data_IF_740140083528
#
_entry.id   IF_740140083528
#
_cell.length_a   1.000
_cell.length_b   1.000
_cell.length_c   1.000
_cell.angle_alpha   90.00
_cell.angle_beta   90.00
_cell.angle_gamma   90.00
#
_symmetry.space_group_name_H-M   'P 1'
#
loop_
_entity.id
_entity.type
_entity.pdbx_description
1 polymer ?
#
# COMPACT_ATOMS: atom_id res chain seq x y z
N UNK A 1 -3.54 18.71 -4.56
CA UNK A 1 -3.34 17.06 -4.40
C UNK A 1 -3.39 16.81 -3.44
N UNK A 2 -4.25 15.72 -3.83
CA UNK A 2 -4.02 14.52 -2.67
C UNK A 2 -4.34 13.54 -3.20
N UNK A 3 -3.19 12.78 -2.16
CA UNK A 3 -3.13 11.36 -1.64
C UNK A 3 -3.90 10.32 -1.21
N UNK A 4 -4.89 9.42 -1.48
CA UNK A 4 -5.36 8.53 -0.69
C UNK A 4 -5.17 7.35 -0.99
N UNK A 5 -5.08 6.76 0.31
CA UNK A 5 -4.25 5.47 0.10
C UNK A 5 -5.55 4.42 0.68
N UNK A 6 -5.83 3.30 -0.09
CA UNK A 6 -6.65 1.99 0.18
C UNK A 6 -6.04 0.94 0.71
N UNK A 7 -6.57 -0.07 1.52
CA UNK A 7 -6.14 -1.43 1.74
C UNK A 7 -7.24 -1.95 2.78
N UNK A 8 -7.47 -3.30 3.11
CA UNK A 8 -8.03 -3.19 5.04
C UNK A 8 -6.89 -3.24 5.57
N UNK A 9 -7.67 -3.27 7.06
CA UNK A 9 -6.58 -3.17 8.46
C UNK A 9 -6.23 -4.59 8.94
N UNK A 10 -6.90 -5.82 8.19
CA UNK A 10 -7.44 -7.04 8.47
C UNK A 10 -7.28 -7.83 7.84
N UNK A 11 -6.35 -8.92 8.05
CA UNK A 11 -5.92 -10.02 6.72
C UNK A 11 -6.13 -10.99 7.41
N UNK A 12 -6.17 -12.44 6.99
CA UNK A 12 -5.98 -13.68 7.53
C UNK A 12 -4.29 -14.13 6.92
N UNK A 13 -4.15 -14.79 7.49
CA UNK A 13 -2.36 -15.49 7.30
C UNK A 13 -2.85 -16.44 6.22
N UNK A 14 -2.18 -16.19 4.86
CA UNK A 14 -1.71 -16.44 3.58
C UNK A 14 -3.08 -15.71 2.65
N UNK A 15 -3.54 -14.48 3.06
CA UNK A 15 -4.00 -13.40 2.29
C UNK A 15 -3.72 -12.97 1.63
N UNK A 16 -3.79 -12.66 0.47
CA UNK A 16 -3.08 -11.75 -0.76
C UNK A 16 -4.13 -10.32 -0.69
N UNK A 17 -3.84 -9.22 -0.75
CA UNK A 17 -4.30 -7.66 -1.05
C UNK A 17 -3.59 -6.85 -1.58
N UNK A 18 -4.14 -6.19 -2.30
CA UNK A 18 -3.54 -5.34 -3.11
C UNK A 18 -3.75 -3.77 -2.58
N UNK A 19 -2.53 -2.86 -1.82
CA UNK A 19 -3.40 -1.45 -1.57
C UNK A 19 -3.35 -0.77 -3.00
N UNK A 20 -4.03 0.57 -2.97
CA UNK A 20 -3.92 1.27 -3.71
C UNK A 20 -3.75 2.51 -3.59
N UNK A 21 -2.81 3.29 -4.38
CA UNK A 21 -2.62 4.72 -4.02
C UNK A 21 -3.15 5.80 -5.11
N UNK A 22 -3.89 6.53 -5.18
CA UNK A 22 -4.92 7.20 -6.35
C UNK A 22 -4.38 8.73 -5.90
N UNK A 23 -3.88 9.45 -6.65
CA UNK A 23 -3.94 11.29 -6.85
C UNK A 23 -4.85 11.64 -7.37
N UNK A 24 -5.62 12.82 -6.73
CA UNK A 24 -6.77 13.42 -7.14
C UNK A 24 -6.27 14.94 -7.56
N UNK A 25 -6.16 15.48 -8.47
CA UNK A 25 -5.70 17.08 -8.84
C UNK A 25 -6.71 17.67 -8.59
N UNK A 26 -6.63 19.10 -9.30
CA UNK A 26 -7.62 20.25 -8.05
C UNK A 26 -8.98 20.15 -9.37
N UNK A 27 -8.61 19.63 -10.73
CA UNK A 27 -9.57 19.33 -11.61
C UNK A 27 -10.49 17.99 -11.20
N UNK A 28 -10.22 17.44 -9.79
CA UNK A 28 -10.97 16.46 -9.83
C UNK A 28 -10.54 15.40 -11.05
N UNK A 29 -9.65 14.89 -11.18
CA UNK A 29 -9.04 14.04 -12.23
C UNK A 29 -7.91 13.36 -11.21
N UNK A 30 -8.41 11.67 -11.44
CA UNK A 30 -7.88 10.71 -10.48
C UNK A 30 -6.52 10.02 -12.00
N UNK A 31 -5.54 9.88 -10.62
CA UNK A 31 -4.18 8.83 -11.41
C UNK A 31 -4.11 8.16 -10.17
N UNK A 32 -4.35 6.58 -10.81
CA UNK A 32 -3.61 5.42 -10.18
C UNK A 32 -2.07 5.59 -10.14
N UNK A 33 -1.04 5.85 -9.27
CA UNK A 33 0.07 5.92 -8.93
C UNK A 33 0.11 4.79 -7.55
N UNK A 34 0.05 4.03 -7.30
CA UNK A 34 0.11 2.88 -6.65
C UNK A 34 1.34 2.21 -7.10
N UNK A 35 2.27 2.32 -7.67
CA UNK A 35 3.64 1.67 -8.50
C UNK A 35 4.51 3.21 -8.72
N UNK A 36 4.14 3.75 -8.17
CA UNK A 36 5.19 5.34 -7.95
C UNK A 36 5.44 5.39 -6.53
N UNK A 37 4.46 4.37 -5.55
CA UNK A 37 5.00 4.70 -4.18
C UNK A 37 6.23 3.75 -3.82
N UNK A 38 6.98 4.08 -3.29
CA UNK A 38 7.74 2.65 -2.55
C UNK A 38 6.94 2.68 -1.46
N UNK A 39 6.79 1.66 -1.71
CA UNK A 39 6.10 0.31 -0.39
C UNK A 39 7.43 -0.11 0.75
N UNK A 40 7.04 -0.49 1.86
CA UNK A 40 7.77 -0.99 2.93
C UNK A 40 7.22 -1.34 4.34
N UNK A 41 7.84 -2.33 4.43
CA UNK A 41 6.82 -3.32 5.61
C UNK A 41 8.17 -3.16 6.82
N UNK A 42 7.74 -2.79 8.03
CA UNK A 42 8.36 -2.80 9.00
C UNK A 42 8.83 -4.00 9.49
N UNK A 43 8.12 -5.10 9.38
CA UNK A 43 8.70 -6.15 9.75
C UNK A 43 7.69 -7.48 8.74
N UNK A 44 8.59 -7.73 7.62
CA UNK A 44 8.34 -8.54 6.51
C UNK A 44 7.84 -9.97 6.70
N UNK A 45 8.40 -10.31 8.42
CA UNK A 45 7.90 -11.96 8.62
C UNK A 45 6.70 -12.03 9.05
N UNK A 46 5.79 -11.24 9.21
CA UNK A 46 4.48 -11.06 9.64
C UNK A 46 3.75 -10.05 8.14
N UNK A 47 4.24 -9.41 7.21
CA UNK A 47 3.09 -9.38 6.45
C UNK A 47 4.41 -8.81 5.31
N UNK A 48 4.61 -9.04 4.05
CA UNK A 48 5.53 -8.37 3.07
C UNK A 48 4.78 -7.38 1.67
N UNK A 49 5.17 -6.77 1.36
CA UNK A 49 4.38 -6.08 0.55
C UNK A 49 5.28 -5.91 -0.72
N UNK A 50 5.35 -5.84 -2.12
CA UNK A 50 6.40 -5.48 -3.16
C UNK A 50 6.55 -4.17 -3.60
N UNK A 51 6.41 -3.92 -4.86
CA UNK A 51 6.88 -2.55 -5.63
C UNK A 51 5.75 -2.19 -6.20
N UNK A 52 4.50 -3.04 -6.97
CA UNK A 52 2.74 -3.25 -7.18
C UNK A 52 2.39 -2.69 -6.00
N UNK A 53 2.36 -2.74 -4.63
CA UNK A 53 1.54 -2.67 -3.73
C UNK A 53 0.94 -3.95 -3.26
N UNK A 54 1.19 -4.86 -3.91
CA UNK A 54 0.39 -6.30 -3.28
C UNK A 54 1.03 -6.57 -1.62
N UNK A 55 0.52 -7.24 -0.83
CA UNK A 55 0.97 -7.42 0.51
C UNK A 55 -0.01 -8.83 0.87
N UNK A 56 0.92 -9.61 1.56
CA UNK A 56 1.08 -11.09 1.77
C UNK A 56 1.02 -11.04 3.37
N UNK A 57 0.14 -11.90 4.10
CA UNK A 57 0.16 -11.82 5.22
C UNK A 57 1.00 -13.07 5.58
N UNK A 58 1.83 -13.26 6.16
CA UNK A 58 2.73 -14.38 6.32
C UNK A 58 2.97 -15.17 7.99
N UNK A 59 2.34 -14.82 8.80
CA UNK A 59 1.80 -14.48 10.72
C UNK A 59 0.90 -13.92 10.94
N UNK A 60 0.42 -14.42 12.14
CA UNK A 60 -0.19 -13.17 13.34
C UNK A 60 0.47 -12.17 13.66
N UNK A 61 0.18 -10.98 13.79
CA UNK A 61 0.36 -9.80 14.49
C UNK A 61 -0.04 -8.56 13.45
N UNK A 62 0.60 -7.74 14.21
CA UNK A 62 0.06 -6.00 13.57
C UNK A 62 1.32 -5.70 13.26
N UNK A 63 1.50 -4.88 11.86
CA UNK A 63 2.36 -4.64 11.22
C UNK A 63 2.12 -3.07 10.35
N UNK A 64 3.30 -2.32 10.85
CA UNK A 64 2.88 -0.94 10.05
C UNK A 64 3.62 -0.96 8.74
N UNK A 65 2.79 -0.51 7.26
CA UNK A 65 3.17 -0.40 6.06
C UNK A 65 3.58 1.01 6.08
N UNK A 66 4.52 1.54 5.80
CA UNK A 66 5.29 2.55 5.38
C UNK A 66 5.23 3.00 3.88
N UNK A 67 5.21 4.07 3.65
CA UNK A 67 4.92 4.54 2.15
C UNK A 67 5.65 5.71 1.50
N UNK A 68 6.26 6.17 1.04
CA UNK A 68 7.05 7.19 0.01
C UNK A 68 6.64 7.77 -1.00
N UNK A 69 5.96 8.87 -1.38
CA UNK A 69 5.65 9.02 -2.58
C UNK A 69 7.11 9.80 -3.72
N UNK A 70 7.41 9.21 -4.45
CA UNK A 70 8.30 9.56 -5.51
C UNK A 70 7.54 10.53 -6.35
N UNK A 71 6.52 10.80 -6.08
CA UNK A 71 5.67 11.54 -7.03
C UNK A 71 6.52 13.19 -7.15
N UNK A 72 6.80 13.56 -8.60
CA UNK A 72 7.41 15.21 -8.37
C UNK A 72 6.86 16.12 -9.44
#
# INVERSE_FOLDING_TARGET
>A
MEITLSGDDTMYIGQTQQLHAVVTDKENKTQDVTSQILWHSVNPDIVSVNDEGLIYAHSDGTVSIEHESQIR
#
